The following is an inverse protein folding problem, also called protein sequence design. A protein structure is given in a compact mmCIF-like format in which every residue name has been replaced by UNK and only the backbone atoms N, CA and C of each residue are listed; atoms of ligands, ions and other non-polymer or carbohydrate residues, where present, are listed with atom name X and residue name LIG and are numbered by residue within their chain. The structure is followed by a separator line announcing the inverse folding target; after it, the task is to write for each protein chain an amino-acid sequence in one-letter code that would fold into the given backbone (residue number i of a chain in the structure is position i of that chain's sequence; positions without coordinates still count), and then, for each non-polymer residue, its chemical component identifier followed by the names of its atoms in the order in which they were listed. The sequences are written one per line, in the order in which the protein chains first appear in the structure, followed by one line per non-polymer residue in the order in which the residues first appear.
data_IF_633366565891
#
_entry.id   IF_633366565891
#
_cell.length_a   1.000
_cell.length_b   1.000
_cell.length_c   1.000
_cell.angle_alpha   90.00
_cell.angle_beta   90.00
_cell.angle_gamma   90.00
#
_symmetry.space_group_name_H-M   'P 1'
#
loop_
_entity.id
_entity.type
_entity.pdbx_description
1 polymer ?
#
# COMPACT_ATOMS: atom_id res chain seq x y z
N UNK A 1 11.32 4.25 8.16
CA UNK A 1 12.54 4.92 7.34
C UNK A 1 13.35 3.80 6.98
N UNK A 2 13.34 4.64 5.52
CA UNK A 2 14.64 3.79 4.69
C UNK A 2 15.71 5.03 4.37
N UNK A 3 17.08 4.99 4.36
CA UNK A 3 17.70 5.67 4.26
C UNK A 3 18.82 5.22 3.47
N UNK A 4 18.94 5.97 1.88
CA UNK A 4 20.09 5.43 0.79
C UNK A 4 21.10 6.20 1.22
N UNK A 5 22.24 5.78 1.22
CA UNK A 5 23.47 6.41 0.80
C UNK A 5 23.74 7.16 -0.11
N UNK A 6 24.21 8.20 -0.57
CA UNK A 6 24.85 8.70 -1.90
C UNK A 6 25.71 7.99 -2.51
N UNK A 7 26.49 7.28 -2.67
CA UNK A 7 27.22 6.05 -3.03
C UNK A 7 26.97 5.13 -3.21
N UNK A 8 27.54 3.83 -4.02
CA UNK A 8 27.03 3.31 -5.17
C UNK A 8 27.03 1.79 -4.03
N UNK A 9 27.25 1.71 -3.10
CA UNK A 9 27.10 0.53 -2.15
C UNK A 9 25.91 1.02 -0.91
N UNK A 10 24.83 1.38 -1.19
CA UNK A 10 23.91 1.73 -0.59
C UNK A 10 23.55 0.63 -0.02
N UNK A 11 23.86 0.82 1.86
CA UNK A 11 23.32 -0.13 2.73
C UNK A 11 21.74 0.25 2.71
N UNK A 12 20.81 -0.34 2.23
CA UNK A 12 19.33 0.00 2.67
C UNK A 12 19.20 -0.60 4.15
N UNK A 13 18.24 0.67 5.01
CA UNK A 13 18.14 0.52 6.30
C UNK A 13 16.71 0.28 6.53
N UNK A 14 15.94 -0.87 6.71
CA UNK A 14 14.55 -0.75 7.05
C UNK A 14 14.43 -1.31 8.44
N UNK A 15 13.35 -0.30 9.30
CA UNK A 15 13.02 -0.34 10.61
C UNK A 15 11.89 -0.99 10.38
N UNK A 16 11.03 -2.17 11.36
CA UNK A 16 9.81 -2.26 11.54
C UNK A 16 8.95 -1.62 12.56
N UNK A 17 7.75 -1.49 12.78
CA UNK A 17 7.07 -0.49 12.86
C UNK A 17 7.13 -0.10 14.68
N UNK A 18 8.03 -0.91 15.06
CA UNK A 18 8.78 -0.49 16.76
C UNK A 18 9.83 0.15 16.38
N UNK A 19 10.25 0.37 15.55
CA UNK A 19 11.41 1.41 14.79
C UNK A 19 12.41 0.53 15.28
N UNK A 20 12.51 -0.51 15.31
CA UNK A 20 13.73 -2.11 15.41
C UNK A 20 14.28 -2.32 13.71
N UNK A 21 15.52 -1.79 13.64
CA UNK A 21 16.17 -2.21 12.75
C UNK A 21 16.60 -3.73 12.05
N UNK A 22 15.99 -3.63 10.70
CA UNK A 22 15.94 -4.98 10.04
C UNK A 22 17.49 -4.83 8.88
N UNK A 23 18.27 -5.90 9.42
CA UNK A 23 19.65 -6.06 8.62
C UNK A 23 19.41 -7.10 6.93
N UNK A 24 20.08 -6.07 6.52
CA UNK A 24 19.41 -6.60 4.60
C UNK A 24 21.23 -7.51 4.64
N UNK A 25 20.72 -8.27 3.49
CA UNK A 25 21.82 -9.22 3.13
C UNK A 25 22.02 -9.08 1.28
N UNK A 26 22.66 -8.50 1.01
CA UNK A 26 22.67 -8.18 -0.80
C UNK A 26 23.04 -9.65 -1.53
N UNK A 27 22.46 -10.15 -2.25
CA UNK A 27 22.77 -11.18 -3.21
C UNK A 27 23.41 -11.03 -4.31
N UNK A 28 24.79 -11.03 -4.46
CA UNK A 28 25.30 -10.19 -5.80
C UNK A 28 24.38 -11.01 -7.13
N UNK A 29 24.58 -12.28 -6.61
CA UNK A 29 24.08 -13.06 -8.11
C UNK A 29 22.74 -12.56 -8.64
N UNK A 30 21.70 -12.44 -7.39
CA UNK A 30 20.16 -11.80 -7.70
C UNK A 30 20.19 -10.55 -8.01
N UNK A 31 20.89 -9.59 -7.49
CA UNK A 31 21.10 -8.01 -7.52
C UNK A 31 19.46 -7.96 -6.37
N UNK A 32 19.91 -8.49 -5.52
CA UNK A 32 18.72 -7.74 -4.63
C UNK A 32 19.15 -8.10 -2.93
N UNK A 33 18.20 -7.43 -2.18
CA UNK A 33 18.37 -7.79 -0.99
C UNK A 33 17.21 -8.12 -0.28
N UNK A 34 17.74 -9.06 1.01
CA UNK A 34 16.80 -9.78 1.84
C UNK A 34 17.27 -9.81 3.04
N UNK A 35 15.98 -9.21 3.59
CA UNK A 35 15.90 -9.01 5.29
C UNK A 35 16.61 -10.15 5.76
N UNK A 36 17.24 -10.09 7.14
CA UNK A 36 17.85 -11.16 8.20
C UNK A 36 16.87 -11.47 9.18
N UNK A 37 15.36 -11.34 9.01
CA UNK A 37 14.43 -11.65 9.36
C UNK A 37 13.68 -12.94 9.64
N UNK A 38 13.44 -13.64 9.73
CA UNK A 38 12.60 -15.17 9.61
C UNK A 38 10.95 -14.22 9.73
N UNK A 39 10.43 -13.38 10.20
CA UNK A 39 9.18 -12.97 10.14
C UNK A 39 8.81 -11.72 8.57
N UNK A 40 10.27 -11.95 7.62
CA UNK A 40 10.54 -10.80 6.34
C UNK A 40 11.23 -11.95 5.69
N UNK A 41 11.20 -13.33 5.96
CA UNK A 41 11.96 -13.67 5.11
C UNK A 41 11.38 -14.19 2.96
N UNK A 42 9.93 -14.05 2.86
CA UNK A 42 9.37 -13.80 2.16
C UNK A 42 9.40 -12.21 0.79
N UNK A 43 10.27 -11.69 1.65
CA UNK A 43 10.69 -10.11 1.18
C UNK A 43 11.80 -9.92 -0.03
N UNK A 44 11.94 -9.31 -0.64
CA UNK A 44 13.03 -9.00 -1.39
C UNK A 44 12.75 -7.43 -2.09
N UNK A 45 14.23 -6.97 -2.24
CA UNK A 45 14.11 -5.68 -2.33
C UNK A 45 15.49 -5.50 -3.34
N UNK A 46 14.53 -4.82 -4.51
CA UNK A 46 15.56 -4.51 -5.58
C UNK A 46 15.90 -3.00 -6.02
N UNK A 47 17.23 -2.78 -6.09
CA UNK A 47 17.30 -1.22 -6.12
C UNK A 47 17.13 -0.69 -7.84
N UNK A 48 16.73 0.07 -7.69
CA UNK A 48 16.62 0.99 -9.42
C UNK A 48 16.95 1.89 -9.36
N UNK A 49 16.70 2.63 -10.72
CA UNK A 49 17.11 4.08 -10.75
C UNK A 49 15.95 3.92 -11.52
N UNK A 50 14.96 5.05 -11.73
CA UNK A 50 13.95 5.66 -12.83
C UNK A 50 14.19 6.90 -13.17
N UNK A 51 13.97 6.66 -14.23
CA UNK A 51 13.82 8.01 -15.29
C UNK A 51 12.75 8.75 -14.91
N UNK A 52 12.67 9.96 -14.57
CA UNK A 52 11.25 10.69 -14.18
C UNK A 52 11.76 11.94 -15.30
N UNK A 53 10.12 12.91 -15.83
CA UNK A 53 10.40 13.98 -16.53
C UNK A 53 11.18 15.09 -15.08
N UNK A 54 11.30 14.49 -14.18
CA UNK A 54 11.94 15.63 -13.31
C UNK A 54 13.60 14.98 -13.14
N UNK A 55 13.70 14.05 -14.33
CA UNK A 55 15.43 13.71 -14.03
C UNK A 55 15.30 12.37 -13.78
N UNK A 56 16.49 12.12 -13.18
CA UNK A 56 16.57 10.34 -12.84
C UNK A 56 16.59 9.88 -10.84
N UNK A 57 15.95 9.23 -10.29
CA UNK A 57 15.78 8.97 -9.07
C UNK A 57 15.88 7.48 -9.19
N UNK A 58 16.68 7.59 -7.82
CA UNK A 58 17.03 6.68 -6.78
C UNK A 58 15.36 5.96 -6.47
N UNK A 59 15.65 4.60 -6.79
CA UNK A 59 13.63 3.61 -6.09
C UNK A 59 14.18 2.22 -5.71
N UNK A 60 13.43 1.95 -4.89
CA UNK A 60 13.79 -0.18 -4.72
C UNK A 60 12.00 -0.16 -5.15
N UNK A 61 12.00 -1.98 -4.81
CA UNK A 61 10.79 -2.07 -5.40
C UNK A 61 11.01 -3.14 -4.06
N UNK A 62 10.28 -3.11 -3.11
CA UNK A 62 10.02 -4.25 -2.37
C UNK A 62 8.88 -4.99 -2.96
N UNK A 63 9.46 -6.61 -2.76
CA UNK A 63 8.51 -7.56 -3.85
C UNK A 63 8.34 -8.78 -2.54
N UNK A 64 6.90 -8.86 -2.26
CA UNK A 64 6.49 -10.36 -1.73
C UNK A 64 5.60 -11.12 -2.60
N UNK A 65 7.28 -11.95 -2.88
CA UNK A 65 6.95 -12.98 -3.58
C UNK A 65 5.90 -14.61 -3.61
N UNK A 66 5.44 -14.83 -2.77
CA UNK A 66 4.52 -15.57 -2.42
C UNK A 66 3.03 -15.19 -3.03
N UNK A 67 2.86 -14.04 -2.59
CA UNK A 67 1.57 -12.65 -2.58
C UNK A 67 1.68 -11.95 -4.29
N UNK A 68 2.97 -12.58 -4.93
CA UNK A 68 2.94 -11.22 -6.29
C UNK A 68 2.68 -10.17 -5.65
N UNK A 69 2.87 -9.41 -4.79
CA UNK A 69 2.87 -8.19 -4.71
C UNK A 69 4.20 -7.11 -4.44
N UNK A 70 3.99 -6.05 -5.08
CA UNK A 70 5.05 -5.66 -5.38
C UNK A 70 5.12 -4.04 -4.97
N UNK A 71 5.68 -2.86 -4.71
CA UNK A 71 5.79 -2.02 -4.25
C UNK A 71 7.26 -1.00 -4.73
N UNK A 72 6.80 -0.11 -5.41
CA UNK A 72 7.41 0.74 -6.42
C UNK A 72 7.76 1.59 -5.53
N UNK A 73 9.04 2.38 -4.57
CA UNK A 73 8.94 3.73 -3.83
C UNK A 73 10.30 4.17 -4.67
N UNK A 74 10.20 5.93 -4.70
CA UNK A 74 11.09 6.87 -5.62
C UNK A 74 11.29 7.75 -4.36
N UNK A 75 12.60 7.87 -4.31
CA UNK A 75 13.21 9.19 -3.53
C UNK A 75 12.79 10.26 -4.39
N UNK A 76 12.14 10.91 -4.05
CA UNK A 76 11.76 13.08 -4.89
C UNK A 76 11.56 13.74 -3.40
N UNK A 77 12.18 15.17 -3.89
CA UNK A 77 12.14 16.10 -2.79
C UNK A 77 12.80 15.50 -1.09
N UNK A 78 13.37 14.90 -1.51
CA UNK A 78 14.11 14.37 0.03
C UNK A 78 12.90 13.09 0.92
N UNK A 79 12.30 12.59 0.36
CA UNK A 79 11.60 11.74 1.03
C UNK A 79 10.87 10.34 -0.15
N UNK A 80 10.70 9.27 0.37
CA UNK A 80 10.10 8.16 -0.18
C UNK A 80 8.58 8.22 -0.49
N UNK A 81 8.34 8.40 -1.83
CA UNK A 81 7.60 8.28 -1.86
C UNK A 81 6.56 6.64 -3.24
N UNK A 82 5.31 6.32 -2.72
CA UNK A 82 4.98 5.03 -3.69
C UNK A 82 4.89 5.49 -5.04
N UNK A 83 5.37 5.18 -6.11
CA UNK A 83 4.92 5.23 -7.04
C UNK A 83 3.92 4.47 -7.88
N UNK A 84 2.93 4.81 -7.90
CA UNK A 84 1.59 4.09 -8.35
C UNK A 84 1.68 3.66 -9.50
N UNK A 85 0.42 2.42 -10.26
CA UNK A 85 0.25 2.25 -11.19
C UNK A 85 -0.50 3.28 -12.12
N UNK A 86 -0.60 4.66 -12.24
CA UNK A 86 -0.94 5.97 -12.53
C UNK A 86 0.11 6.31 -12.86
N UNK A 87 1.36 6.37 -12.33
CA UNK A 87 2.15 7.07 -12.47
C UNK A 87 2.70 8.53 -12.12
N UNK A 88 1.81 8.62 -10.50
CA UNK A 88 1.68 9.06 -10.01
C UNK A 88 2.86 9.36 -8.36
N UNK A 89 3.46 9.81 -7.91
CA UNK A 89 4.01 9.35 -7.21
C UNK A 89 3.38 10.17 -5.34
N UNK A 90 3.03 9.29 -4.43
CA UNK A 90 2.23 9.70 -3.42
C UNK A 90 2.89 9.53 -2.25
N UNK A 91 2.29 9.73 -1.06
CA UNK A 91 3.04 9.10 0.23
C UNK A 91 1.72 8.28 0.84
N UNK A 92 1.96 7.10 0.87
CA UNK A 92 1.59 5.97 1.56
C UNK A 92 0.68 6.66 3.11
N UNK A 93 -0.46 6.29 3.11
CA UNK A 93 -1.12 6.40 4.02
C UNK A 93 -1.68 5.10 4.83
N UNK A 94 -2.09 4.79 6.21
CA UNK A 94 -2.73 3.98 6.83
C UNK A 94 -4.23 4.32 6.52
N UNK A 95 -4.96 3.81 5.95
CA UNK A 95 -6.67 3.47 5.74
C UNK A 95 -6.94 2.91 6.73
N UNK A 96 -8.04 3.82 7.73
CA UNK A 96 -8.89 4.03 8.49
C UNK A 96 -9.60 1.89 8.69
N UNK A 97 -9.74 1.51 9.13
CA UNK A 97 -10.50 0.04 8.69
C UNK A 97 -10.90 -0.73 10.32
N UNK A 98 -12.16 -1.18 10.22
CA UNK A 98 -12.83 -2.36 11.01
C UNK A 98 -13.34 -3.41 10.66
N UNK A 99 -12.35 -4.63 11.51
CA UNK A 99 -12.84 -6.27 11.95
C UNK A 99 -12.23 -6.55 10.20
N UNK A 100 -12.86 -7.55 9.96
CA UNK A 100 -11.97 -8.37 8.79
C UNK A 100 -10.72 -8.73 8.83
N UNK A 101 -10.02 -8.35 9.77
CA UNK A 101 -8.68 -8.52 9.60
C UNK A 101 -8.27 -10.25 9.32
N UNK A 102 -7.30 -10.17 8.10
CA UNK A 102 -7.24 -11.56 7.50
C UNK A 102 -8.36 -12.25 6.90
N UNK A 103 -9.30 -11.92 6.80
CA UNK A 103 -10.82 -11.87 6.46
C UNK A 103 -11.49 -11.21 5.14
N UNK A 104 -10.08 -10.43 4.60
CA UNK A 104 -10.58 -9.24 3.76
C UNK A 104 -11.24 -9.93 2.55
N UNK A 105 -10.26 -10.98 2.32
CA UNK A 105 -11.12 -11.69 0.74
C UNK A 105 -12.06 -12.60 0.94
N UNK A 106 -12.65 -12.70 2.05
CA UNK A 106 -14.66 -12.81 2.12
C UNK A 106 -15.19 -12.33 1.29
N UNK A 107 -16.19 -13.87 0.82
CA UNK A 107 -17.53 -13.15 0.25
C UNK A 107 -16.84 -12.12 -1.49
N UNK A 108 -15.73 -12.81 -1.76
CA UNK A 108 -15.05 -12.16 -3.15
C UNK A 108 -14.53 -10.47 -3.29
N UNK A 109 -13.82 -10.60 -1.99
CA UNK A 109 -13.30 -9.53 -1.33
C UNK A 109 -14.07 -8.26 -0.66
N UNK A 110 -15.65 -8.59 -0.44
CA UNK A 110 -16.60 -8.13 0.21
C UNK A 110 -15.99 -7.37 1.92
N UNK A 111 -15.08 -8.35 2.37
CA UNK A 111 -14.84 -8.43 3.68
C UNK A 111 -13.57 -6.92 3.33
N UNK A 112 -12.87 -6.77 2.68
CA UNK A 112 -12.11 -5.64 2.54
C UNK A 112 -12.63 -4.16 1.89
N UNK A 113 -13.79 -4.66 1.70
CA UNK A 113 -14.83 -3.59 1.33
C UNK A 113 -15.40 -2.61 2.16
N UNK A 114 -15.91 -3.64 3.29
CA UNK A 114 -17.19 -3.41 4.41
C UNK A 114 -15.88 -2.94 5.23
N UNK A 115 -14.90 -3.11 5.12
CA UNK A 115 -13.48 -3.08 6.69
C UNK A 115 -13.32 -0.97 6.74
N UNK A 116 -13.64 -0.93 5.35
CA UNK A 116 -12.96 0.32 5.08
C UNK A 116 -14.49 1.34 4.83
N UNK A 117 -15.58 0.60 4.29
CA UNK A 117 -16.86 1.36 4.90
C UNK A 117 -17.50 1.36 6.07
N UNK A 118 -17.30 0.66 6.72
CA UNK A 118 -17.58 0.56 8.17
C UNK A 118 -17.37 2.45 8.77
N UNK A 119 -15.82 2.41 8.98
CA UNK A 119 -15.26 3.81 9.43
C UNK A 119 -16.37 4.89 9.09
N UNK A 120 -16.79 4.76 7.82
CA UNK A 120 -17.33 5.83 6.61
C UNK A 120 -18.41 6.12 7.60
N UNK A 121 -19.30 5.28 8.50
CA UNK A 121 -20.66 5.40 8.91
C UNK A 121 -20.23 6.15 9.89
N UNK A 122 -19.36 6.51 10.63
CA UNK A 122 -19.12 7.75 12.02
C UNK A 122 -18.95 9.17 11.36
N UNK A 123 -18.53 9.37 9.78
CA UNK A 123 -18.52 10.56 9.15
C UNK A 123 -19.70 10.45 8.56
N UNK A 124 -20.39 10.03 8.09
CA UNK A 124 -21.82 10.09 7.54
C UNK A 124 -23.01 10.02 7.97
N UNK A 125 -23.25 9.26 9.55
CA UNK A 125 -24.17 9.19 10.68
C UNK A 125 -25.07 10.14 10.74
N UNK A 126 -24.66 11.71 10.36
CA UNK A 126 -26.09 12.68 10.39
C UNK A 126 -26.87 12.91 8.97
N UNK A 127 -25.74 12.86 8.25
CA UNK A 127 -26.19 13.30 6.67
C UNK A 127 -25.45 12.42 5.96
N UNK A 128 -26.22 11.11 5.34
CA UNK A 128 -25.67 10.62 4.47
C UNK A 128 -24.84 11.48 3.25
N UNK A 129 -23.93 10.60 2.16
CA UNK A 129 -22.94 10.97 1.17
C UNK A 129 -23.61 11.26 -0.01
N UNK A 130 -25.31 11.43 0.05
CA UNK A 130 -26.00 11.05 -1.20
C UNK A 130 -26.25 9.94 -2.12
N UNK A 131 -26.90 9.85 -3.14
CA UNK A 131 -27.07 8.53 -3.88
C UNK A 131 -25.69 8.24 -5.23
N UNK A 132 -25.17 7.39 -5.49
CA UNK A 132 -23.93 7.39 -5.88
C UNK A 132 -22.66 8.26 -5.90
N UNK A 133 -22.37 8.89 -4.86
CA UNK A 133 -21.37 9.12 -4.15
C UNK A 133 -20.40 8.51 -2.99
N UNK A 134 -20.76 7.46 -3.29
CA UNK A 134 -19.90 6.02 -2.44
C UNK A 134 -18.56 6.29 -3.00
N UNK A 135 -18.03 6.00 -4.54
CA UNK A 135 -16.90 5.86 -4.98
C UNK A 135 -16.01 7.14 -4.94
N UNK A 136 -16.59 8.50 -4.34
CA UNK A 136 -15.59 9.42 -4.06
C UNK A 136 -15.74 9.41 -2.05
N UNK A 137 -16.25 9.09 -1.54
CA UNK A 137 -16.31 8.98 -0.27
C UNK A 137 -15.17 7.53 0.40
N UNK A 138 -15.50 6.97 -0.38
CA UNK A 138 -14.55 5.44 -0.12
C UNK A 138 -12.82 5.51 -0.09
N UNK A 139 -12.16 5.15 0.44
CA UNK A 139 -10.35 5.36 0.26
C UNK A 139 -9.94 4.70 -0.82
N UNK A 140 -10.34 4.63 -2.02
CA UNK A 140 -9.77 4.13 -3.50
C UNK A 140 -8.48 4.18 -3.73
N UNK A 141 -7.33 4.96 -2.76
CA UNK A 141 -6.21 5.40 -2.69
C UNK A 141 -5.82 4.43 -1.62
N UNK A 142 -6.66 3.42 -0.99
CA UNK A 142 -5.30 2.37 0.06
C UNK A 142 -5.04 1.27 -0.97
N UNK A 143 -3.60 1.54 -1.32
CA UNK A 143 -3.11 0.63 -2.60
C UNK A 143 -2.53 -0.25 -1.93
N UNK A 144 -2.16 -0.49 -0.43
CA UNK A 144 -1.67 -1.54 0.60
C UNK A 144 -3.09 -2.54 0.64
N UNK A 145 -3.77 -2.44 1.24
CA UNK A 145 -5.66 -3.23 1.44
C UNK A 145 -5.12 -3.73 -0.17
N UNK A 146 -6.01 -2.83 -1.04
CA UNK A 146 -6.07 -3.27 -2.20
C UNK A 146 -5.47 -4.66 -2.75
N UNK A 147 -4.24 -4.30 -3.05
CA UNK A 147 -2.90 -5.20 -3.45
C UNK A 147 -3.22 -6.71 -2.53
N UNK A 148 -2.91 -6.72 -1.23
CA UNK A 148 -3.03 -7.75 -0.15
C UNK A 148 -4.91 -8.07 -0.86
N UNK A 149 -5.58 -7.93 -1.32
CA UNK A 149 -7.23 -8.85 -2.00
C UNK A 149 -6.68 -8.72 -3.71
N UNK A 150 -5.97 -8.85 -4.09
CA UNK A 150 -5.44 -9.17 -5.34
C UNK A 150 -6.09 -8.10 -6.75
N UNK A 151 -6.26 -6.81 -5.87
CA UNK A 151 -6.34 -5.58 -7.03
C UNK A 151 -5.56 -4.63 -6.88
N UNK A 152 -4.40 -4.39 -7.82
CA UNK A 152 -3.48 -3.75 -7.62
C UNK A 152 -4.39 -2.07 -7.95
N UNK A 153 -5.40 -2.10 -9.08
CA UNK A 153 -5.91 -0.84 -9.29
C UNK A 153 -7.73 -0.96 -9.12
N UNK A 154 -8.02 -1.58 -7.76
CA UNK A 154 -9.57 -1.44 -7.47
C UNK A 154 -10.08 -0.70 -7.54
N UNK A 155 -10.78 -0.26 -8.11
CA UNK A 155 -12.08 0.88 -7.92
C UNK A 155 -13.49 0.59 -7.07
N UNK A 156 -13.77 0.68 -6.01
CA UNK A 156 -15.07 0.85 -5.29
C UNK A 156 -15.89 1.40 -5.45
N UNK A 157 -17.13 1.42 -6.27
CA UNK A 157 -17.85 2.12 -6.37
C UNK A 157 -18.96 1.91 -5.79
N UNK A 158 -19.44 1.04 -4.86
CA UNK A 158 -20.57 0.33 -4.11
C UNK A 158 -19.86 -0.32 -2.99
N UNK A 159 -20.79 -0.37 -1.71
CA UNK A 159 -20.66 -1.52 -0.64
C UNK A 159 -20.72 -2.53 -0.45
N UNK A 160 -21.66 -3.14 -2.10
CA UNK A 160 -22.00 -4.69 -2.05
C UNK A 160 -22.78 -4.98 -0.92
N UNK A 161 -23.39 -4.41 -0.18
CA UNK A 161 -24.26 -4.12 0.98
C UNK A 161 -25.30 -3.65 0.77
N UNK A 162 -26.64 -3.33 0.86
CA UNK A 162 -27.63 -2.75 0.99
C UNK A 162 -28.34 -2.31 2.10
N UNK A 163 -27.32 -2.71 3.62
CA UNK A 163 -27.76 -1.75 4.39
C UNK A 163 -26.50 -0.84 4.69
N UNK A 164 -25.17 -1.18 4.30
CA UNK A 164 -24.30 -0.10 4.37
C UNK A 164 -24.40 0.54 3.14
N UNK A 165 -25.04 0.94 2.34
CA UNK A 165 -25.08 1.51 1.31
C UNK A 165 -26.02 2.64 1.49
N UNK A 166 -27.35 2.04 1.97
CA UNK A 166 -28.67 2.72 2.70
C UNK A 166 -28.21 3.92 3.22
N UNK A 167 -27.52 3.21 4.57
CA UNK A 167 -26.96 4.15 5.78
C UNK A 167 -25.89 5.35 5.46
N UNK A 168 -25.19 5.37 4.43
CA UNK A 168 -24.34 6.07 4.28
C UNK A 168 -24.56 7.28 3.08
N UNK A 169 -25.76 6.61 2.06
CA UNK A 169 -26.62 7.81 1.25
C UNK A 169 -27.53 7.87 1.73
N UNK A 170 -28.13 7.66 2.71
CA UNK A 170 -29.35 8.52 3.00
C UNK A 170 -28.76 9.95 4.30
#
# INVERSE_FOLDING_TARGET
DITIPEESNATFTITDSSGKNIPLTYDNGLELYTPNDPRFNMLTLESKRYAMDTGIHDAFTLCDTPNQISFTFVYDNNEWKYYTPYGKLIKLKEVEHFGFKNSENIANRRGYIWSRTIPLMKTYWFKGIGPNAFIIAFPNADFVGSKRVGGSTLLVDKPHNTFLQTYIQT
#
